data_IF_192451283926
#
_entry.id   IF_192451283926
#
_cell.length_a   1.000
_cell.length_b   1.000
_cell.length_c   1.000
_cell.angle_alpha   90.00
_cell.angle_beta   90.00
_cell.angle_gamma   90.00
#
_symmetry.space_group_name_H-M   'P 1'
#
loop_
_entity.id
_entity.type
_entity.pdbx_description
1 polymer ?
#
# COMPACT_ATOMS: atom_id res chain seq x y z
N UNK A 1 30.67 -33.30 40.55
CA UNK A 1 30.70 -31.85 40.06
C UNK A 1 29.72 -31.94 39.01
N UNK A 2 28.86 -31.27 39.21
CA UNK A 2 27.79 -31.50 38.30
C UNK A 2 28.08 -30.20 37.08
N UNK A 3 28.98 -30.93 35.78
CA UNK A 3 29.19 -29.84 34.68
C UNK A 3 28.10 -29.05 34.33
N UNK A 4 27.68 -27.69 34.65
CA UNK A 4 27.22 -26.86 33.88
C UNK A 4 27.09 -26.75 32.73
N UNK A 5 26.13 -27.12 31.58
CA UNK A 5 26.24 -27.20 30.65
C UNK A 5 25.46 -25.33 29.81
N UNK A 6 26.42 -25.28 28.65
CA UNK A 6 26.23 -23.71 28.21
C UNK A 6 25.51 -24.55 26.93
N UNK A 7 24.25 -23.84 26.62
CA UNK A 7 23.66 -23.21 25.01
C UNK A 7 24.91 -22.60 24.55
N UNK A 8 25.28 -23.34 23.46
CA UNK A 8 25.94 -22.81 22.36
C UNK A 8 25.84 -22.15 21.54
N UNK A 9 24.43 -21.94 21.48
CA UNK A 9 23.65 -20.81 20.41
C UNK A 9 23.30 -19.32 21.39
N UNK A 10 22.99 -19.20 22.26
CA UNK A 10 22.21 -18.63 23.34
C UNK A 10 22.87 -18.02 24.67
N UNK A 11 23.75 -18.77 24.74
CA UNK A 11 25.24 -18.83 25.83
C UNK A 11 24.55 -19.12 27.37
N UNK A 12 22.91 -19.31 26.97
CA UNK A 12 21.76 -20.07 28.44
C UNK A 12 22.75 -20.77 29.22
N UNK A 13 22.88 -20.94 30.63
CA UNK A 13 23.51 -21.97 31.37
C UNK A 13 22.00 -22.36 32.27
N UNK A 14 21.91 -24.23 32.17
CA UNK A 14 21.55 -24.77 32.44
C UNK A 14 21.38 -25.95 33.24
N UNK A 15 20.47 -26.81 33.90
CA UNK A 15 20.32 -28.15 34.67
C UNK A 15 20.70 -29.35 33.92
N UNK A 16 21.84 -29.60 33.74
CA UNK A 16 21.92 -31.04 33.28
C UNK A 16 21.46 -31.13 31.37
N UNK A 17 22.03 -32.12 31.15
CA UNK A 17 21.93 -32.50 29.92
C UNK A 17 20.41 -32.31 28.93
N UNK A 18 19.51 -33.00 29.69
CA UNK A 18 18.05 -33.23 28.99
C UNK A 18 17.19 -32.08 29.03
N UNK A 19 17.57 -31.22 29.92
CA UNK A 19 17.37 -29.74 30.05
C UNK A 19 17.67 -28.94 28.68
N UNK A 20 18.86 -29.00 28.62
CA UNK A 20 19.74 -28.23 27.83
C UNK A 20 19.09 -29.00 26.12
N UNK A 21 19.11 -30.18 25.85
CA UNK A 21 18.24 -30.82 24.77
C UNK A 21 17.35 -30.03 24.50
N UNK A 22 15.83 -30.32 25.57
CA UNK A 22 14.90 -29.39 25.19
C UNK A 22 14.93 -28.26 24.94
N UNK A 23 16.02 -27.08 25.41
CA UNK A 23 16.08 -25.92 25.11
C UNK A 23 16.30 -25.84 24.15
N UNK A 24 17.46 -26.83 23.27
CA UNK A 24 17.78 -26.90 21.95
C UNK A 24 16.35 -26.83 20.89
N UNK A 25 15.98 -28.03 21.21
CA UNK A 25 15.20 -28.66 20.35
C UNK A 25 13.89 -27.27 20.21
N UNK A 26 13.42 -26.46 21.30
CA UNK A 26 12.39 -25.64 21.36
C UNK A 26 12.29 -24.59 20.57
N UNK A 27 14.46 -23.92 21.38
CA UNK A 27 14.38 -22.13 20.57
C UNK A 27 15.35 -22.29 19.63
N UNK A 28 15.85 -23.46 19.24
CA UNK A 28 17.34 -23.85 18.05
C UNK A 28 17.16 -25.05 17.26
N UNK A 29 15.91 -25.19 16.97
CA UNK A 29 15.59 -26.55 15.68
C UNK A 29 16.27 -26.64 14.82
N UNK A 30 17.02 -27.69 14.59
CA UNK A 30 17.77 -27.82 13.19
C UNK A 30 16.95 -28.25 12.23
N UNK A 31 17.40 -26.68 11.41
CA UNK A 31 16.85 -27.27 9.69
C UNK A 31 17.34 -28.38 8.87
N UNK A 32 16.72 -29.65 9.39
CA UNK A 32 17.42 -31.11 8.30
C UNK A 32 17.58 -30.97 6.75
N UNK A 33 18.97 -30.44 6.48
CA UNK A 33 19.48 -30.47 5.23
C UNK A 33 19.70 -31.07 4.70
N UNK A 34 18.48 -32.84 4.86
CA UNK A 34 18.94 -34.18 3.87
C UNK A 34 18.19 -34.13 3.12
N UNK A 35 18.28 -34.64 1.42
CA UNK A 35 17.94 -34.75 0.53
C UNK A 35 16.91 -36.22 0.72
N UNK A 36 15.97 -36.52 0.43
CA UNK A 36 15.29 -37.79 0.56
C UNK A 36 13.70 -37.33 -0.74
N UNK A 37 13.87 -38.29 -1.68
CA UNK A 37 12.63 -38.25 -2.83
C UNK A 37 11.73 -38.77 -2.26
N UNK A 38 10.54 -37.60 -2.51
CA UNK A 38 8.95 -37.78 -3.28
C UNK A 38 7.58 -38.74 -2.09
N UNK A 39 6.57 -38.15 -1.89
CA UNK A 39 6.27 -37.09 -3.31
C UNK A 39 5.17 -35.79 -2.58
N UNK A 40 5.15 -34.96 -3.65
CA UNK A 40 4.95 -33.43 -2.71
C UNK A 40 3.46 -33.38 -3.42
N UNK A 41 2.58 -33.58 -2.32
CA UNK A 41 1.47 -33.28 -2.11
C UNK A 41 1.51 -31.37 -1.32
N UNK A 42 2.50 -30.74 -1.52
CA UNK A 42 2.96 -29.52 -0.67
C UNK A 42 3.05 -28.22 -1.76
N UNK A 43 2.38 -27.22 -1.59
CA UNK A 43 2.58 -25.76 -2.23
C UNK A 43 3.68 -25.33 -1.92
N UNK A 44 4.52 -24.96 -3.28
CA UNK A 44 5.93 -24.74 -3.29
C UNK A 44 6.07 -23.90 -2.24
N UNK A 45 6.93 -23.80 -0.74
CA UNK A 45 7.47 -22.82 0.29
C UNK A 45 8.10 -21.89 -0.79
N UNK A 46 7.08 -20.49 -1.15
CA UNK A 46 7.73 -19.52 -1.71
C UNK A 46 9.23 -18.91 -0.23
N UNK A 47 10.45 -18.82 -1.51
CA UNK A 47 11.82 -18.67 -0.72
C UNK A 47 12.02 -16.89 -1.32
N UNK A 48 11.92 -16.57 0.25
CA UNK A 48 12.22 -15.04 0.18
C UNK A 48 14.04 -14.78 0.18
N UNK A 49 13.76 -13.47 -0.49
CA UNK A 49 15.80 -13.56 -0.52
C UNK A 49 15.60 -11.69 0.14
N UNK A 50 16.74 -11.09 1.08
CA UNK A 50 17.10 -9.59 1.38
C UNK A 50 17.47 -8.89 0.26
N UNK A 51 16.86 -7.75 -0.11
CA UNK A 51 17.68 -7.22 -1.65
C UNK A 51 19.04 -6.76 -0.87
N UNK A 52 19.75 -7.10 -1.27
CA UNK A 52 21.28 -6.14 -2.14
C UNK A 52 21.49 -5.18 -1.94
N UNK A 53 20.95 -4.54 -2.23
CA UNK A 53 20.85 -2.63 -2.32
C UNK A 53 21.16 -2.41 -0.97
N UNK A 54 22.11 -1.51 -0.80
CA UNK A 54 22.32 -0.64 0.87
C UNK A 54 20.71 0.26 1.08
N UNK A 55 20.16 -0.14 2.06
CA UNK A 55 19.40 0.79 2.36
C UNK A 55 17.82 0.79 2.04
N UNK A 56 17.71 -0.64 0.99
CA UNK A 56 16.37 -0.88 0.61
C UNK A 56 15.75 -1.54 1.91
N UNK A 57 16.50 -2.74 2.31
CA UNK A 57 15.81 -3.53 3.85
C UNK A 57 14.51 -4.37 3.23
N UNK A 58 14.00 -4.63 2.36
CA UNK A 58 12.86 -5.27 1.61
C UNK A 58 13.33 -7.20 1.55
N UNK A 59 12.16 -7.74 1.84
CA UNK A 59 13.00 -9.13 1.72
C UNK A 59 11.66 -9.82 0.65
N UNK A 60 11.74 -10.32 -0.59
CA UNK A 60 11.03 -10.24 -1.58
C UNK A 60 11.10 -11.69 -2.11
N UNK A 61 10.03 -12.51 -3.14
CA UNK A 61 10.08 -13.74 -3.26
C UNK A 61 11.59 -13.63 -4.39
N UNK A 62 11.93 -14.85 -4.40
CA UNK A 62 13.54 -15.26 -5.19
C UNK A 62 12.57 -15.05 -6.56
N UNK A 63 11.39 -15.08 -7.17
CA UNK A 63 10.64 -14.74 -8.49
C UNK A 63 10.52 -13.68 -9.07
N UNK A 64 10.94 -12.96 -7.68
CA UNK A 64 10.77 -11.02 -8.07
C UNK A 64 11.90 -10.38 -8.14
N UNK A 65 12.75 -10.77 -7.21
CA UNK A 65 14.21 -10.55 -7.34
C UNK A 65 14.71 -9.82 -8.33
N UNK A 66 15.23 -10.16 -9.87
CA UNK A 66 15.69 -9.45 -11.15
C UNK A 66 14.61 -8.12 -11.55
N UNK A 67 12.95 -8.05 -11.10
CA UNK A 67 12.08 -6.89 -11.42
C UNK A 67 12.45 -6.02 -10.47
N UNK A 68 12.33 -6.43 -8.78
CA UNK A 68 12.44 -5.56 -8.15
C UNK A 68 14.37 -4.69 -8.34
N UNK A 69 15.20 -5.35 -8.67
CA UNK A 69 16.55 -5.16 -9.20
C UNK A 69 16.45 -3.81 -10.27
N UNK A 70 15.90 -4.17 -11.35
CA UNK A 70 15.35 -3.33 -12.02
C UNK A 70 14.43 -2.36 -11.88
N UNK A 71 14.01 -1.87 -10.48
CA UNK A 71 13.66 -1.04 -10.39
C UNK A 71 14.42 0.11 -9.57
N UNK A 72 15.00 -0.71 -9.16
CA UNK A 72 16.39 0.05 -8.15
C UNK A 72 17.23 0.50 -9.79
N UNK A 73 17.63 -0.27 -10.41
CA UNK A 73 18.45 0.67 -11.30
C UNK A 73 17.98 1.53 -12.19
N UNK A 74 16.44 1.55 -12.03
CA UNK A 74 15.85 2.72 -12.94
C UNK A 74 15.39 4.10 -11.65
N UNK A 75 15.90 3.64 -10.39
CA UNK A 75 15.85 4.77 -9.66
C UNK A 75 17.02 5.29 -9.29
N UNK A 76 18.29 4.81 -9.87
CA UNK A 76 19.64 4.61 -10.01
C UNK A 76 20.03 5.89 -11.47
N UNK A 77 19.48 5.18 -12.38
CA UNK A 77 19.74 5.99 -13.60
C UNK A 77 19.43 7.00 -13.50
N UNK A 78 18.13 7.55 -13.08
CA UNK A 78 17.03 8.87 -13.30
C UNK A 78 18.10 9.60 -12.13
N UNK A 79 18.94 9.13 -11.30
CA UNK A 79 19.85 10.07 -10.68
C UNK A 79 21.21 10.16 -11.50
N UNK A 80 21.61 9.76 -11.73
CA UNK A 80 22.97 9.89 -12.44
C UNK A 80 22.92 10.47 -14.04
N UNK A 81 21.85 10.31 -14.59
CA UNK A 81 21.69 11.49 -16.37
C UNK A 81 21.54 12.64 -15.95
N UNK A 82 22.08 13.49 -16.56
CA UNK A 82 21.84 14.56 -16.57
C UNK A 82 20.56 15.62 -17.06
N UNK A 83 19.80 15.67 -16.57
CA UNK A 83 18.05 15.64 -16.75
C UNK A 83 17.81 17.04 -17.73
N UNK A 84 18.89 17.99 -18.13
CA UNK A 84 18.69 18.23 -19.34
C UNK A 84 18.80 17.93 -20.37
N UNK A 85 18.77 16.47 -20.75
CA UNK A 85 18.79 15.80 -21.63
C UNK A 85 17.87 15.10 -22.47
N UNK A 86 17.45 14.48 -21.35
CA UNK A 86 15.95 14.21 -21.69
C UNK A 86 14.49 14.80 -21.58
N UNK A 87 14.48 15.91 -21.03
CA UNK A 87 13.52 16.28 -20.64
C UNK A 87 13.58 18.11 -21.02
N UNK A 88 13.30 18.77 -21.74
CA UNK A 88 13.33 20.45 -22.37
C UNK A 88 11.66 20.93 -21.41
N UNK A 89 11.93 21.41 -20.39
CA UNK A 89 10.93 22.91 -19.70
C UNK A 89 11.24 24.19 -20.84
N UNK A 90 9.73 23.99 -21.30
CA UNK A 90 8.71 24.92 -21.91
C UNK A 90 8.82 26.18 -20.89
N UNK A 91 9.48 27.23 -21.00
CA UNK A 91 9.30 28.18 -20.75
C UNK A 91 8.48 28.94 -21.05
N UNK A 92 7.41 29.09 -19.37
CA UNK A 92 6.13 30.27 -19.46
C UNK A 92 7.03 31.85 -19.24
N UNK A 93 6.41 32.37 -20.36
CA UNK A 93 6.22 33.88 -20.49
C UNK A 93 5.34 34.07 -19.26
N UNK A 94 5.56 35.26 -18.48
CA UNK A 94 4.37 35.15 -17.25
C UNK A 94 3.67 36.06 -17.55
N UNK A 95 2.08 35.40 -17.87
CA UNK A 95 1.17 36.19 -17.98
C UNK A 95 0.79 36.42 -16.55
N UNK A 96 0.86 37.48 -15.96
CA UNK A 96 0.42 38.56 -14.72
C UNK A 96 -1.09 38.62 -14.64
N UNK A 97 -1.66 37.87 -14.36
CA UNK A 97 -3.22 37.84 -14.16
C UNK A 97 -3.44 37.53 -12.50
N UNK A 98 -3.26 39.27 -11.99
CA UNK A 98 -4.07 39.31 -10.42
C UNK A 98 -5.03 39.14 -10.46
N UNK A 99 -5.76 38.28 -9.78
CA UNK A 99 -6.96 37.87 -9.14
C UNK A 99 -7.23 37.96 -7.92
N UNK A 100 -7.74 39.23 -7.06
CA UNK A 100 -7.83 39.77 -5.65
C UNK A 100 -8.76 38.53 -4.49
N UNK A 101 -8.03 38.37 -4.05
CA UNK A 101 -8.19 37.14 -2.50
C UNK A 101 -9.50 38.16 -2.08
N UNK A 102 -10.96 38.20 -1.02
CA UNK A 102 -11.53 38.16 -0.69
C UNK A 102 -11.85 37.43 0.36
N UNK A 103 -11.45 37.85 1.70
CA UNK A 103 -11.37 37.35 2.82
C UNK A 103 -12.91 37.22 3.48
N UNK A 104 -13.28 36.77 4.19
CA UNK A 104 -14.37 36.33 5.01
C UNK A 104 -14.58 35.79 6.11
N UNK A 105 -14.24 35.90 7.19
CA UNK A 105 -13.96 35.47 8.34
C UNK A 105 -15.48 34.84 9.40
N UNK A 106 -15.95 33.74 9.32
CA UNK A 106 -17.08 33.62 10.51
C UNK A 106 -16.05 32.93 11.13
N UNK A 107 -16.41 32.93 12.66
CA UNK A 107 -16.07 32.05 13.69
C UNK A 107 -17.32 31.32 14.11
N UNK A 108 -17.66 30.57 14.79
CA UNK A 108 -18.55 30.15 16.22
C UNK A 108 -18.35 28.63 16.45
N UNK A 109 -17.50 28.08 17.16
CA UNK A 109 -18.20 27.63 18.53
C UNK A 109 -18.42 26.06 18.47
N UNK A 110 -17.62 25.13 19.72
CA UNK A 110 -17.87 23.78 19.87
C UNK A 110 -18.68 23.10 20.56
N UNK A 111 -19.55 22.29 20.15
CA UNK A 111 -19.65 21.26 20.86
C UNK A 111 -20.44 19.77 20.55
N UNK A 112 -20.16 18.94 21.82
CA UNK A 112 -19.88 17.60 22.13
C UNK A 112 -21.08 16.55 21.56
N UNK A 113 -20.85 15.64 21.12
CA UNK A 113 -21.30 13.72 21.34
C UNK A 113 -21.61 13.24 19.95
N UNK A 114 -21.56 12.06 19.68
CA UNK A 114 -22.16 11.24 20.58
C UNK A 114 -21.45 9.73 19.69
N UNK A 115 -21.58 9.16 20.46
CA UNK A 115 -21.05 7.48 20.04
C UNK A 115 -22.18 6.25 20.01
N UNK A 116 -22.71 7.01 18.70
CA UNK A 116 -24.09 5.95 18.67
C UNK A 116 -24.01 5.25 17.22
N UNK A 117 -23.16 5.20 15.88
CA UNK A 117 -23.55 4.50 15.22
C UNK A 117 -22.54 3.77 14.67
N UNK A 118 -21.83 2.55 15.42
CA UNK A 118 -20.70 2.12 15.70
C UNK A 118 -20.96 0.76 15.37
N UNK A 119 -22.20 0.81 16.46
CA UNK A 119 -22.62 -1.11 16.58
C UNK A 119 -23.59 -1.74 15.35
N UNK A 120 -24.35 -0.03 14.61
CA UNK A 120 -24.68 -0.65 13.18
C UNK A 120 -24.51 -0.77 12.17
N UNK A 121 -23.26 -0.27 12.05
CA UNK A 121 -21.71 -0.87 10.65
C UNK A 121 -21.30 -2.30 11.48
N UNK A 122 -21.17 -2.71 12.57
CA UNK A 122 -20.96 -4.16 12.54
C UNK A 122 -21.50 -5.35 12.46
N UNK A 123 -23.06 -4.88 12.46
CA UNK A 123 -24.10 -5.47 11.91
C UNK A 123 -24.25 -5.75 10.23
N UNK A 124 -24.15 -4.74 9.72
CA UNK A 124 -23.84 -4.83 8.10
C UNK A 124 -23.02 -5.67 7.40
N UNK A 125 -21.48 -5.74 7.90
CA UNK A 125 -20.73 -6.27 7.52
C UNK A 125 -20.43 -7.56 7.86
N UNK A 126 -21.32 -8.06 8.92
CA UNK A 126 -21.67 -9.39 9.34
C UNK A 126 -22.15 -10.35 8.33
N UNK A 127 -22.88 -10.02 7.01
CA UNK A 127 -23.62 -10.56 5.82
C UNK A 127 -22.73 -11.05 5.08
N UNK A 128 -21.76 -10.62 4.75
CA UNK A 128 -21.26 -10.81 3.77
C UNK A 128 -19.72 -12.30 3.74
N UNK A 129 -19.56 -12.15 5.44
CA UNK A 129 -18.68 -13.74 5.68
C UNK A 129 -19.36 -15.06 5.66
N UNK A 130 -19.74 -15.58 4.27
CA UNK A 130 -20.05 -17.23 4.33
C UNK A 130 -18.67 -17.73 4.97
N UNK A 131 -19.34 -18.49 6.32
CA UNK A 131 -18.94 -18.92 7.19
C UNK A 131 -17.46 -20.46 6.61
N UNK A 132 -16.38 -20.33 6.39
CA UNK A 132 -15.65 -21.97 6.30
C UNK A 132 -15.42 -22.07 8.16
N UNK A 133 -16.17 -23.33 8.57
CA UNK A 133 -15.72 -23.62 9.23
C UNK A 133 -14.65 -23.95 10.36
N UNK A 134 -14.57 -23.97 11.36
CA UNK A 134 -13.71 -24.82 12.47
C UNK A 134 -12.50 -25.31 11.90
N UNK A 135 -11.43 -24.22 11.60
CA UNK A 135 -9.57 -24.82 11.95
C UNK A 135 -9.51 -23.16 12.60
N UNK A 136 -8.68 -23.68 13.77
CA UNK A 136 -8.57 -23.06 14.56
C UNK A 136 -8.36 -21.40 14.94
N UNK A 137 -8.02 -20.96 15.63
CA UNK A 137 -7.46 -19.55 16.28
C UNK A 137 -6.29 -19.59 15.79
N UNK A 138 -5.81 -19.32 14.44
CA UNK A 138 -4.49 -20.04 14.36
C UNK A 138 -3.89 -18.58 14.10
N UNK A 139 -2.28 -18.20 14.03
CA UNK A 139 -1.79 -16.85 14.28
C UNK A 139 -1.38 -17.14 12.48
N UNK A 140 -1.06 -16.27 11.86
CA UNK A 140 -0.67 -16.31 10.53
C UNK A 140 0.68 -15.88 10.76
N UNK A 141 1.53 -16.47 9.84
CA UNK A 141 3.18 -16.89 9.38
C UNK A 141 3.64 -16.08 9.12
N UNK A 142 4.57 -16.24 8.39
CA UNK A 142 5.95 -15.16 7.54
C UNK A 142 5.69 -14.81 6.42
N UNK A 143 4.35 -15.75 5.83
CA UNK A 143 4.18 -15.84 4.27
C UNK A 143 3.04 -14.62 4.23
N UNK A 144 2.04 -14.05 5.66
CA UNK A 144 1.49 -12.63 5.36
C UNK A 144 1.63 -12.09 6.44
N UNK A 145 2.93 -11.90 7.21
CA UNK A 145 3.16 -11.18 8.25
C UNK A 145 4.50 -10.42 8.05
N UNK A 146 5.33 -11.26 6.87
CA UNK A 146 6.38 -10.58 6.21
C UNK A 146 7.53 -11.27 7.33
N UNK A 147 8.76 -11.28 7.44
CA UNK A 147 9.69 -11.77 8.38
C UNK A 147 9.88 -11.14 9.79
N UNK A 148 8.69 -10.27 10.01
CA UNK A 148 8.78 -10.13 11.52
C UNK A 148 7.31 -10.68 11.71
N UNK A 149 6.87 -11.43 11.28
CA UNK A 149 5.81 -12.08 11.86
C UNK A 149 5.75 -12.14 13.63
N UNK A 150 6.85 -12.76 13.75
CA UNK A 150 7.05 -13.00 15.02
C UNK A 150 7.67 -11.69 16.15
N UNK A 151 7.52 -10.86 15.86
CA UNK A 151 8.05 -9.47 16.19
C UNK A 151 7.03 -9.01 17.31
N UNK A 152 7.66 -9.22 18.91
CA UNK A 152 7.05 -8.32 19.95
C UNK A 152 7.08 -6.76 20.11
N UNK A 153 8.44 -6.61 19.74
CA UNK A 153 8.86 -4.92 19.23
C UNK A 153 9.87 -4.94 18.17
N UNK A 154 9.54 -3.47 17.80
CA UNK A 154 10.64 -3.50 16.79
C UNK A 154 12.00 -2.76 17.87
N UNK A 155 13.11 -2.50 16.69
CA UNK A 155 13.92 -1.75 17.73
C UNK A 155 13.81 -0.31 17.71
N UNK A 156 14.73 0.10 18.86
CA UNK A 156 14.55 2.18 19.45
C UNK A 156 15.30 2.36 18.41
N UNK A 157 16.30 2.25 17.77
CA UNK A 157 16.86 2.97 16.49
C UNK A 157 15.77 3.02 15.13
N UNK A 158 15.20 1.82 15.16
CA UNK A 158 13.78 2.26 14.07
C UNK A 158 12.56 3.14 14.59
N UNK A 159 12.33 2.89 16.19
CA UNK A 159 11.40 3.80 16.27
C UNK A 159 11.53 5.32 16.69
N UNK A 160 12.96 5.53 16.50
CA UNK A 160 13.97 7.02 17.17
C UNK A 160 13.58 7.39 15.04
N UNK A 161 14.17 6.35 14.25
CA UNK A 161 13.63 6.74 12.82
C UNK A 161 12.48 7.12 12.28
N UNK A 162 11.56 6.33 12.41
CA UNK A 162 10.12 6.98 12.13
C UNK A 162 10.00 7.83 13.21
N UNK A 163 9.79 8.45 13.93
CA UNK A 163 9.85 9.83 14.60
C UNK A 163 10.12 10.65 14.06
N UNK A 164 11.57 10.67 13.62
CA UNK A 164 12.55 11.71 12.95
C UNK A 164 11.93 11.77 11.37
N UNK A 165 11.86 10.75 10.72
CA UNK A 165 12.19 11.19 9.48
C UNK A 165 10.72 11.04 8.93
N UNK A 166 9.46 10.89 9.64
CA UNK A 166 8.57 11.02 9.03
C UNK A 166 7.73 9.94 8.14
N UNK A 167 7.74 11.11 7.03
CA UNK A 167 7.55 10.61 5.28
C UNK A 167 8.09 10.96 4.63
N UNK A 168 8.42 10.21 3.54
CA UNK A 168 8.88 10.93 2.48
C UNK A 168 8.42 11.11 1.23
N UNK A 169 7.64 12.17 1.11
CA UNK A 169 6.39 12.64 0.22
C UNK A 169 6.71 13.43 -1.03
N UNK A 170 6.31 12.66 -2.31
CA UNK A 170 5.92 13.54 -3.39
C UNK A 170 5.02 14.55 -3.52
N UNK A 171 4.77 15.65 -3.72
CA UNK A 171 3.26 16.21 -4.17
C UNK A 171 3.59 16.01 -6.04
N UNK A 172 2.31 16.37 -6.29
CA UNK A 172 2.33 16.53 -8.06
C UNK A 172 3.28 15.74 -8.67
N UNK A 173 3.25 14.78 -8.48
CA UNK A 173 3.48 13.34 -9.37
C UNK A 173 2.54 12.63 -10.42
N UNK A 174 1.56 13.06 -10.15
CA UNK A 174 0.26 13.18 -10.77
C UNK A 174 0.56 13.49 -12.47
N UNK A 175 0.18 15.10 -12.10
CA UNK A 175 0.37 15.95 -12.84
C UNK A 175 1.35 15.79 -13.80
N UNK A 176 2.82 15.37 -13.21
CA UNK A 176 3.74 14.77 -14.11
C UNK A 176 3.35 13.19 -15.38
N UNK A 177 2.84 12.33 -14.92
CA UNK A 177 2.58 11.06 -15.13
C UNK A 177 1.31 11.44 -16.35
N UNK A 178 1.03 12.73 -15.84
CA UNK A 178 -0.43 13.14 -17.13
C UNK A 178 0.39 13.41 -18.53
N UNK A 179 1.42 14.36 -18.32
CA UNK A 179 2.12 14.78 -18.91
C UNK A 179 3.02 13.94 -19.84
N UNK A 180 3.34 13.00 -19.28
CA UNK A 180 4.27 11.61 -19.81
C UNK A 180 3.30 10.93 -20.60
N UNK A 181 2.33 10.06 -20.05
CA UNK A 181 0.79 9.16 -20.73
C UNK A 181 0.85 10.23 -21.89
N UNK A 182 0.41 11.64 -21.84
CA UNK A 182 0.03 12.92 -23.36
C UNK A 182 1.07 12.39 -24.25
N UNK A 183 2.07 12.35 -23.87
CA UNK A 183 3.58 12.22 -24.89
C UNK A 183 4.10 10.85 -25.12
N UNK A 184 3.00 9.74 -24.37
CA UNK A 184 3.70 8.72 -25.05
C UNK A 184 3.01 8.16 -26.56
N UNK A 185 3.90 7.27 -26.59
CA UNK A 185 3.23 6.96 -28.04
C UNK A 185 2.76 5.59 -28.02
N UNK A 186 2.91 4.84 -27.16
CA UNK A 186 2.26 3.36 -26.69
C UNK A 186 1.31 3.52 -26.19
N UNK A 187 0.43 4.64 -25.24
CA UNK A 187 -0.59 5.13 -25.01
C UNK A 187 -1.67 5.46 -25.91
N UNK A 188 -2.89 4.69 -25.71
CA UNK A 188 -4.36 4.91 -26.58
C UNK A 188 -4.80 6.05 -25.51
N UNK A 189 -5.45 5.48 -24.50
CA UNK A 189 -5.73 6.45 -23.49
C UNK A 189 -5.77 6.08 -21.90
N UNK A 190 -5.64 6.89 -21.14
CA UNK A 190 -5.25 6.91 -19.65
C UNK A 190 -6.05 7.27 -18.68
N UNK A 191 -6.42 6.73 -17.82
CA UNK A 191 -7.20 7.37 -16.39
C UNK A 191 -6.26 7.80 -15.32
N UNK A 192 -6.39 8.66 -14.65
CA UNK A 192 -5.07 9.16 -13.19
C UNK A 192 -6.63 9.61 -12.42
N UNK A 193 -6.53 9.12 -11.04
CA UNK A 193 -7.05 9.39 -9.75
C UNK A 193 -7.23 10.98 -9.69
N UNK A 194 -7.39 11.64 -8.49
CA UNK A 194 -7.20 13.22 -8.18
C UNK A 194 -5.99 13.60 -8.11
N UNK A 195 -5.85 14.62 -8.51
CA UNK A 195 -4.05 15.34 -8.51
C UNK A 195 -3.86 15.18 -7.22
N UNK A 196 -4.59 15.35 -6.05
CA UNK A 196 -3.81 16.22 -4.89
C UNK A 196 -3.38 14.31 -3.84
N UNK A 197 -3.17 13.43 -4.75
CA UNK A 197 -2.85 12.28 -3.90
C UNK A 197 -0.95 12.53 -4.42
N UNK A 198 -0.60 12.37 -3.22
CA UNK A 198 0.88 12.54 -3.38
C UNK A 198 1.35 10.91 -3.01
N UNK A 199 2.43 10.40 -3.65
CA UNK A 199 3.44 9.66 -3.17
C UNK A 199 4.23 9.98 -2.30
N UNK A 200 4.19 8.48 -1.23
CA UNK A 200 5.02 8.38 -0.08
C UNK A 200 5.75 7.20 -0.23
N UNK A 201 6.50 7.20 -0.24
CA UNK A 201 7.98 6.33 -0.21
C UNK A 201 8.57 6.23 1.66
N UNK A 202 9.26 5.06 1.44
CA UNK A 202 9.73 4.86 2.54
C UNK A 202 11.41 5.27 3.04
N UNK A 203 11.37 5.16 4.20
CA UNK A 203 12.71 5.57 4.61
C UNK A 203 14.08 4.42 4.60
N UNK A 204 15.07 5.36 4.66
CA UNK A 204 16.13 4.15 4.36
C UNK A 204 16.11 3.53 5.70
N UNK A 205 16.41 1.75 5.18
CA UNK A 205 16.59 1.06 6.24
C UNK A 205 15.37 0.73 7.31
N UNK A 206 14.25 1.05 6.90
CA UNK A 206 12.77 1.26 7.22
C UNK A 206 12.26 -0.68 7.32
N UNK A 207 12.00 -0.51 5.68
CA UNK A 207 11.63 -2.04 5.25
C UNK A 207 9.93 -2.59 6.21
N UNK A 208 9.38 -2.98 5.03
CA UNK A 208 8.00 -3.42 6.02
C UNK A 208 7.10 -2.76 6.46
N UNK A 209 7.35 -1.31 5.94
CA UNK A 209 5.74 -0.83 6.07
C UNK A 209 5.15 -0.25 4.84
N UNK A 210 4.91 -1.27 3.62
CA UNK A 210 3.89 -0.47 2.68
C UNK A 210 2.75 -0.89 3.04
N UNK A 211 2.00 -1.47 3.15
CA UNK A 211 0.43 -1.16 3.62
C UNK A 211 0.28 -0.12 4.50
N UNK A 212 0.98 0.51 5.93
CA UNK A 212 0.77 1.59 6.33
C UNK A 212 1.45 3.35 5.54
N UNK A 213 2.38 2.73 4.74
CA UNK A 213 2.50 3.83 3.44
C UNK A 213 1.50 4.21 2.35
N UNK A 214 0.62 3.09 1.91
CA UNK A 214 -0.11 3.19 0.86
C UNK A 214 -1.74 3.22 1.86
N UNK A 215 -1.79 3.02 3.14
CA UNK A 215 -2.80 4.07 3.66
C UNK A 215 -2.46 5.46 3.86
N UNK A 216 -1.72 5.97 4.49
CA UNK A 216 -1.09 7.46 3.83
C UNK A 216 -1.13 8.25 2.65
N UNK A 217 -1.02 7.19 1.43
CA UNK A 217 -1.21 7.72 0.33
C UNK A 217 -2.91 7.99 -0.03
N UNK A 218 -3.75 6.90 0.51
CA UNK A 218 -4.69 6.91 0.69
C UNK A 218 -5.49 8.15 1.30
N UNK A 219 -4.92 8.34 2.71
CA UNK A 219 -5.18 9.32 3.50
C UNK A 219 -4.70 11.08 2.44
N UNK A 220 -3.73 11.46 2.02
CA UNK A 220 -3.20 12.06 1.26
C UNK A 220 -4.64 12.55 0.24
N UNK A 221 -5.53 11.45 -0.22
CA UNK A 221 -6.26 12.33 -1.65
C UNK A 221 -7.37 12.95 -0.67
N UNK A 222 -7.79 12.04 0.58
CA UNK A 222 -8.71 12.45 1.70
C UNK A 222 -8.09 14.01 2.44
N UNK A 223 -7.16 14.18 2.27
CA UNK A 223 -6.69 15.31 2.95
C UNK A 223 -6.76 16.75 1.57
N UNK A 224 -5.89 16.55 0.67
CA UNK A 224 -6.21 17.10 -0.82
C UNK A 224 -7.21 17.61 -1.01
N UNK A 225 -7.86 16.55 -1.46
CA UNK A 225 -9.35 16.47 -2.00
C UNK A 225 -10.53 17.05 -1.10
N UNK A 226 -10.22 17.23 0.05
CA UNK A 226 -11.08 17.87 0.48
C UNK A 226 -12.80 16.40 1.30
N UNK A 227 -12.14 15.78 1.09
CA UNK A 227 -13.11 14.42 0.95
C UNK A 227 -13.46 13.98 2.40
N UNK A 228 -14.97 13.17 2.16
CA UNK A 228 -15.52 12.76 3.58
C UNK A 228 -14.43 12.26 4.52
N UNK A 229 -14.35 12.85 5.49
CA UNK A 229 -13.46 11.96 7.21
C UNK A 229 -11.98 13.03 6.76
N UNK A 230 -12.00 13.75 6.30
CA UNK A 230 -11.02 15.09 6.29
C UNK A 230 -10.30 15.44 7.76
N UNK A 231 -11.55 15.59 8.45
CA UNK A 231 -11.33 16.57 9.76
C UNK A 231 -10.93 15.09 10.80
N UNK A 232 -10.90 13.88 10.43
CA UNK A 232 -9.81 13.16 11.48
C UNK A 232 -8.47 13.22 11.49
N UNK A 233 -8.20 13.43 10.33
CA UNK A 233 -6.39 13.64 10.16
C UNK A 233 -5.93 14.96 10.52
N UNK A 234 -6.42 16.34 10.83
CA UNK A 234 -5.94 17.85 11.42
C UNK A 234 -5.17 18.13 10.03
N UNK A 235 -5.48 17.85 8.67
CA UNK A 235 -4.50 18.71 8.03
C UNK A 235 -2.93 18.00 7.53
N UNK A 236 -2.67 16.68 7.98
CA UNK A 236 -1.67 15.84 7.79
C UNK A 236 -1.95 14.70 7.96
N UNK A 237 -0.35 13.84 7.45
CA UNK A 237 -0.64 12.20 7.40
C UNK A 237 -0.64 11.57 8.53
N UNK A 238 -0.88 10.81 9.17
CA UNK A 238 -0.79 10.02 10.55
C UNK A 238 0.47 9.53 10.16
N UNK A 239 1.33 8.95 11.28
CA UNK A 239 2.54 8.42 11.28
C UNK A 239 2.37 7.20 11.36
N UNK A 240 3.15 6.14 10.85
CA UNK A 240 2.62 4.43 11.40
C UNK A 240 2.73 3.38 12.88
N UNK A 241 2.81 4.80 13.61
CA UNK A 241 2.14 4.25 15.07
C UNK A 241 0.99 4.81 15.07
N UNK A 242 0.50 6.04 14.84
CA UNK A 242 -1.36 6.21 15.09
C UNK A 242 -1.86 5.59 14.16
N UNK A 243 -1.43 4.77 12.47
CA UNK A 243 -1.91 3.85 12.09
C UNK A 243 -1.95 2.82 12.46
N UNK A 244 -0.87 1.95 13.07
CA UNK A 244 -1.50 0.56 14.08
C UNK A 244 -2.45 1.19 15.35
N UNK A 245 -2.13 2.35 15.97
CA UNK A 245 -3.12 2.54 16.91
C UNK A 245 -4.54 2.21 16.55
N UNK A 246 -4.84 3.44 15.11
CA UNK A 246 -6.23 3.20 14.71
C UNK A 246 -6.49 1.95 14.28
N UNK A 247 -5.74 0.93 13.91
CA UNK A 247 -5.88 -0.34 13.00
C UNK A 247 -6.79 -1.04 14.83
N UNK A 248 -5.71 -1.04 15.72
CA UNK A 248 -5.50 -1.89 17.07
C UNK A 248 -7.46 -1.55 17.44
N UNK A 249 -7.58 -0.18 17.47
CA UNK A 249 -8.89 0.73 18.53
C UNK A 249 -9.80 0.32 17.89
N UNK A 250 -9.56 0.16 16.02
CA UNK A 250 -11.10 -0.11 15.21
C UNK A 250 -11.18 -2.10 15.65
N UNK A 251 -10.16 -2.92 16.03
CA UNK A 251 -10.28 -4.43 16.31
C UNK A 251 -11.37 -4.40 17.36
N UNK A 252 -10.61 -3.45 18.70
CA UNK A 252 -11.08 -3.03 20.07
C UNK A 252 -12.65 -2.57 20.17
N UNK A 253 -13.12 -2.28 18.74
CA UNK A 253 -14.18 -2.15 18.18
C UNK A 253 -15.38 -2.87 17.57
N UNK A 254 -14.52 -4.00 17.87
CA UNK A 254 -15.32 -4.97 17.11
C UNK A 254 -15.25 -5.34 15.35
N UNK A 255 -14.76 -4.21 15.03
CA UNK A 255 -14.11 -4.35 13.61
C UNK A 255 -13.23 -4.84 12.77
N UNK A 256 -13.53 -5.77 12.07
CA UNK A 256 -12.26 -6.51 11.97
C UNK A 256 -11.26 -7.30 13.23
N UNK A 257 -12.20 -7.75 14.25
CA UNK A 257 -11.18 -8.25 15.43
C UNK A 257 -10.52 -9.58 15.30
N UNK A 258 -11.04 -10.21 14.23
CA UNK A 258 -9.69 -11.35 14.00
C UNK A 258 -8.42 -11.09 13.69
N UNK A 259 -8.06 -10.07 13.26
CA UNK A 259 -6.76 -9.60 12.92
C UNK A 259 -5.89 -9.40 14.48
N UNK A 260 -6.34 -8.73 15.31
CA UNK A 260 -6.12 -9.35 16.72
C UNK A 260 -5.30 -9.98 17.04
N UNK A 261 -5.87 -11.39 16.83
CA UNK A 261 -6.01 -12.72 16.73
C UNK A 261 -4.89 -13.54 15.90
N UNK A 262 -4.99 -12.92 14.70
CA UNK A 262 -4.27 -13.27 13.49
C UNK A 262 -3.04 -12.93 13.45
N UNK A 263 -2.54 -11.70 14.18
CA UNK A 263 -1.07 -10.93 13.91
C UNK A 263 -0.51 -10.79 15.42
N UNK A 264 -1.39 -11.31 16.59
CA UNK A 264 -1.64 -10.94 18.16
C UNK A 264 -0.69 -9.21 18.00
N UNK A 265 -1.31 -8.59 17.65
CA UNK A 265 -0.92 -7.04 17.82
C UNK A 265 -0.07 -6.83 16.86
N UNK A 266 -0.13 -5.34 16.35
CA UNK A 266 0.57 -4.73 15.21
C UNK A 266 1.56 -3.52 16.11
N UNK A 267 1.21 -2.90 17.25
CA UNK A 267 1.74 -1.81 17.89
C UNK A 267 3.13 -1.96 18.15
N UNK A 268 3.97 -1.25 17.76
CA UNK A 268 5.21 -1.20 17.75
C UNK A 268 6.29 -2.25 17.10
N UNK A 269 5.67 -2.93 15.99
CA UNK A 269 6.38 -3.98 15.44
C UNK A 269 6.03 -3.65 14.12
N UNK A 270 7.09 -4.76 13.17
CA UNK A 270 7.08 -4.46 11.37
C UNK A 270 6.00 -5.37 10.81
N UNK A 271 5.56 -6.16 11.67
CA UNK A 271 4.38 -6.86 10.80
C UNK A 271 3.75 -5.94 9.62
N UNK A 272 3.60 -6.58 8.58
CA UNK A 272 2.88 -6.31 7.18
C UNK A 272 1.51 -6.51 7.47
N UNK A 273 0.43 -5.63 6.71
CA UNK A 273 -0.81 -5.18 6.74
C UNK A 273 -1.22 -5.53 5.66
N UNK A 274 -2.66 -5.79 5.35
CA UNK A 274 -3.27 -6.01 4.43
C UNK A 274 -4.38 -5.26 4.27
N UNK A 275 -5.37 -5.67 2.89
CA UNK A 275 -6.70 -5.08 2.98
C UNK A 275 -7.68 -5.14 4.25
N UNK A 276 -7.69 -6.27 5.18
CA UNK A 276 -8.23 -6.17 6.12
C UNK A 276 -7.83 -5.25 7.39
N UNK A 277 -6.68 -4.98 7.29
CA UNK A 277 -6.10 -3.63 8.48
C UNK A 277 -6.95 -1.96 7.75
N UNK A 278 -6.36 -1.97 6.68
CA UNK A 278 -6.82 -0.61 5.73
C UNK A 278 -8.40 -0.54 5.76
N UNK A 279 -9.10 -1.72 5.71
CA UNK A 279 -10.74 -1.52 5.81
C UNK A 279 -11.02 -1.31 7.35
N UNK A 280 -10.45 -1.97 8.03
CA UNK A 280 -10.24 -1.45 9.83
C UNK A 280 -10.47 -0.35 10.26
N UNK A 281 -8.78 0.40 9.78
CA UNK A 281 -8.74 1.78 9.87
C UNK A 281 -9.80 2.50 9.30
N UNK A 282 -9.93 2.77 7.84
CA UNK A 282 -11.35 3.29 7.34
C UNK A 282 -12.66 3.37 8.09
N UNK A 283 -13.04 1.89 8.10
CA UNK A 283 -14.72 2.23 9.03
C UNK A 283 -14.44 2.66 10.46
N UNK A 284 -13.24 2.15 10.81
CA UNK A 284 -13.29 3.08 12.38
C UNK A 284 -12.92 4.37 12.50
N UNK A 285 -12.67 4.83 11.72
CA UNK A 285 -13.24 6.25 11.22
C UNK A 285 -14.22 6.71 10.49
N UNK A 286 -15.17 6.04 10.44
CA UNK A 286 -16.32 5.85 10.01
C UNK A 286 -15.74 6.50 8.60
N UNK A 287 -15.35 6.30 7.61
CA UNK A 287 -14.36 6.73 6.04
C UNK A 287 -15.08 5.32 4.95
N UNK A 288 -16.29 6.18 4.63
CA UNK A 288 -16.79 4.84 3.95
C UNK A 288 -15.60 4.17 2.67
N UNK A 289 -15.76 2.57 2.60
CA UNK A 289 -14.66 2.44 1.59
C UNK A 289 -15.27 0.66 1.48
N UNK A 290 -14.99 0.36 0.12
CA UNK A 290 -15.26 -1.20 -0.41
C UNK A 290 -14.19 -1.70 -0.21
N UNK A 291 -14.15 -3.43 0.30
CA UNK A 291 -12.44 -4.20 -0.11
C UNK A 291 -13.40 -4.81 -1.31
N UNK A 292 -12.61 -5.82 -2.11
CA UNK A 292 -12.86 -6.69 -2.72
C UNK A 292 -11.83 -7.22 -3.57
N UNK A 293 -11.94 -8.82 -3.39
CA UNK A 293 -10.67 -9.91 -3.80
C UNK A 293 -11.12 -10.64 -4.91
N UNK A 294 -9.90 -10.80 -5.69
CA UNK A 294 -10.06 -11.11 -7.11
C UNK A 294 -9.20 -12.98 -6.92
N UNK A 295 -9.92 -13.74 -7.30
CA UNK A 295 -9.54 -14.91 -7.14
C UNK A 295 -9.99 -15.96 -8.22
N UNK A 296 -9.40 -16.68 -8.80
CA UNK A 296 -9.87 -17.60 -9.94
C UNK A 296 -9.01 -18.79 -10.06
N UNK A 297 -9.44 -19.81 -10.65
CA UNK A 297 -8.93 -21.38 -10.61
C UNK A 297 -8.09 -21.24 -12.16
N UNK A 298 -8.71 -20.43 -12.86
CA UNK A 298 -7.96 -20.53 -14.20
C UNK A 298 -6.68 -19.15 -14.22
N UNK A 299 -5.89 -19.43 -14.56
CA UNK A 299 -4.11 -18.48 -14.54
C UNK A 299 -4.56 -17.58 -15.12
N UNK A 300 -4.90 -16.17 -15.28
CA UNK A 300 -4.75 -14.74 -15.78
C UNK A 300 -6.24 -14.43 -15.34
N UNK A 301 -7.20 -14.99 -15.50
CA UNK A 301 -8.37 -14.58 -15.14
C UNK A 301 -8.17 -13.97 -13.78
N UNK A 302 -8.08 -13.90 -13.02
CA UNK A 302 -8.40 -13.22 -11.66
C UNK A 302 -7.52 -11.69 -12.13
N UNK A 303 -6.36 -11.66 -13.01
CA UNK A 303 -5.77 -10.38 -13.59
C UNK A 303 -6.67 -9.90 -14.35
N UNK A 304 -7.18 -10.56 -15.31
CA UNK A 304 -8.22 -10.00 -16.05
C UNK A 304 -9.60 -9.50 -15.46
N UNK A 305 -10.15 -9.64 -14.27
CA UNK A 305 -11.14 -9.13 -13.23
C UNK A 305 -10.74 -8.13 -12.72
N UNK A 306 -9.47 -8.02 -11.97
CA UNK A 306 -8.75 -7.15 -11.71
C UNK A 306 -8.27 -5.80 -12.44
N UNK A 307 -8.11 -5.51 -13.62
CA UNK A 307 -7.79 -5.00 -14.55
C UNK A 307 -9.40 -4.44 -15.15
N UNK A 308 -10.19 -5.49 -15.42
CA UNK A 308 -11.47 -5.03 -15.78
C UNK A 308 -12.55 -3.88 -14.83
N UNK A 309 -12.07 -4.50 -13.15
CA UNK A 309 -12.84 -3.28 -12.42
C UNK A 309 -12.04 -1.96 -12.15
N UNK A 310 -10.54 -2.16 -12.18
CA UNK A 310 -9.67 -0.62 -12.24
C UNK A 310 -9.89 0.12 -12.90
N UNK A 311 -10.41 -0.35 -14.48
CA UNK A 311 -10.69 0.31 -15.49
C UNK A 311 -12.41 0.83 -15.61
N UNK A 312 -13.10 0.04 -14.91
CA UNK A 312 -14.41 0.49 -14.71
C UNK A 312 -14.37 1.71 -13.67
N UNK A 313 -13.86 1.44 -12.58
CA UNK A 313 -13.79 2.83 -11.74
C UNK A 313 -13.04 3.87 -12.10
N UNK A 314 -12.13 4.02 -12.64
CA UNK A 314 -11.24 5.70 -13.03
C UNK A 314 -12.51 5.97 -13.98
N UNK A 315 -13.19 5.10 -15.29
CA UNK A 315 -13.65 5.17 -15.97
C UNK A 315 -15.12 6.02 -15.49
N UNK A 316 -15.67 5.79 -14.23
CA UNK A 316 -16.81 6.89 -13.92
C UNK A 316 -16.75 8.16 -13.73
N UNK A 317 -14.94 8.98 -13.66
CA UNK A 317 -14.82 9.89 -13.22
C UNK A 317 -14.86 11.01 -14.47
N UNK A 318 -15.54 12.19 -14.01
CA UNK A 318 -16.13 13.19 -14.98
C UNK A 318 -14.82 13.42 -15.99
N UNK A 319 -15.37 13.41 -17.07
CA UNK A 319 -14.75 13.31 -18.54
C UNK A 319 -14.46 15.20 -18.94
N UNK A 320 -13.66 15.59 -19.65
CA UNK A 320 -13.38 16.50 -20.26
C UNK A 320 -13.67 15.63 -22.01
N UNK A 321 -14.62 15.57 -22.57
CA UNK A 321 -14.74 14.72 -23.78
C UNK A 321 -13.01 15.18 -25.06
N UNK A 322 -12.85 14.12 -25.43
CA UNK A 322 -11.61 13.99 -26.28
C UNK A 322 -10.35 13.93 -25.97
N UNK A 323 -9.85 13.87 -24.55
CA UNK A 323 -8.30 13.79 -24.24
C UNK A 323 -8.04 12.96 -24.30
N UNK A 324 -6.54 12.39 -24.34
CA UNK A 324 -6.05 10.99 -24.42
C UNK A 324 -5.87 10.70 -22.87
N UNK A 325 -5.69 11.66 -22.58
CA UNK A 325 -5.29 11.23 -20.50
C UNK A 325 -7.03 12.02 -19.85
N UNK A 326 -6.91 11.27 -19.31
CA UNK A 326 -8.00 11.63 -18.28
C UNK A 326 -7.86 11.83 -16.77
N UNK A 327 -7.14 13.15 -15.75
CA UNK A 327 -7.37 12.96 -14.32
C UNK A 327 -8.71 13.27 -14.18
N UNK A 328 -9.03 12.29 -13.34
CA UNK A 328 -10.27 12.33 -12.37
C UNK A 328 -10.30 12.86 -11.04
N UNK A 329 -11.59 13.31 -10.16
CA UNK A 329 -11.53 13.48 -8.57
C UNK A 329 -11.94 12.28 -7.75
N UNK A 330 -11.64 10.83 -8.72
CA UNK A 330 -11.72 9.64 -7.94
C UNK A 330 -10.59 9.15 -6.96
N UNK A 331 -11.00 8.93 -5.82
CA UNK A 331 -9.62 8.36 -5.25
C UNK A 331 -8.55 7.04 -5.54
N UNK A 332 -7.77 7.36 -5.06
CA UNK A 332 -6.34 6.11 -5.87
C UNK A 332 -7.26 4.43 -5.09
N UNK A 333 -6.71 4.14 -5.38
CA UNK A 333 -6.99 2.22 -4.98
C UNK A 333 -6.15 1.25 -4.29
N UNK A 334 -5.79 1.43 -2.94
CA UNK A 334 -5.39 0.35 -1.77
C UNK A 334 -5.30 -1.01 -2.82
N UNK A 335 -4.07 -1.36 -3.09
CA UNK A 335 -3.73 -2.73 -4.24
C UNK A 335 -3.14 -3.98 -3.03
N UNK A 336 -3.56 -4.86 -3.16
CA UNK A 336 -2.73 -5.86 -2.31
C UNK A 336 -2.64 -7.38 -3.47
N UNK A 337 -1.29 -7.49 -3.14
CA UNK A 337 -1.18 -8.93 -3.25
C UNK A 337 -0.26 -9.68 -2.44
N UNK A 338 0.29 -10.75 -2.58
CA UNK A 338 1.09 -11.75 -1.87
C UNK A 338 2.59 -10.51 -1.91
N UNK A 339 3.06 -10.70 -0.69
CA UNK A 339 4.36 -10.37 -0.15
C UNK A 339 4.32 -8.97 -0.04
N UNK A 340 3.51 -8.06 -0.86
CA UNK A 340 3.44 -6.77 -1.24
C UNK A 340 2.06 -5.84 -1.43
N UNK A 341 2.40 -4.57 -1.26
CA UNK A 341 0.98 -3.74 -1.54
C UNK A 341 1.52 -2.31 -2.28
N UNK A 342 0.74 -1.85 -3.16
CA UNK A 342 0.73 -0.59 -4.01
C UNK A 342 -0.42 0.05 -4.10
N UNK A 343 0.08 1.29 -4.27
CA UNK A 343 -1.92 2.62 -4.69
C UNK A 343 -1.31 2.49 -5.93
N UNK A 344 -2.77 1.77 -6.72
CA UNK A 344 -2.86 2.09 -7.88
C UNK A 344 -3.71 3.98 -7.91
N UNK A 345 -3.00 4.34 -9.13
CA UNK A 345 -3.58 5.83 -9.00
C UNK A 345 -4.00 6.05 -10.82
N UNK A 346 -4.36 5.26 -11.30
CA UNK A 346 -4.50 5.00 -12.92
C UNK A 346 -4.79 3.64 -13.50
N UNK A 347 -5.15 4.00 -14.22
CA UNK A 347 -5.36 3.14 -15.68
C UNK A 347 -4.96 3.03 -17.00
N UNK A 348 -4.68 2.16 -17.67
CA UNK A 348 -3.60 2.37 -19.03
C UNK A 348 -3.76 1.61 -19.85
N UNK A 349 -4.80 1.97 -21.38
CA UNK A 349 -4.40 1.31 -22.28
C UNK A 349 -3.80 1.77 -23.64
N UNK A 350 -2.74 0.74 -23.69
CA UNK A 350 -2.12 1.01 -25.30
C UNK A 350 -2.12 0.55 -26.47
N UNK A 351 -2.29 1.47 -27.86
CA UNK A 351 -2.58 1.07 -29.27
C UNK A 351 -2.42 -0.25 -29.22
N UNK A 352 -1.74 -1.15 -28.69
CA UNK A 352 -1.69 -2.97 -29.18
C UNK A 352 -2.33 -3.63 -28.32
N UNK A 353 -3.69 -2.86 -27.03
CA UNK A 353 -4.42 -3.58 -26.35
C UNK A 353 -3.94 -3.95 -25.11
N UNK A 354 -2.73 -3.88 -25.09
CA UNK A 354 -1.95 -4.11 -23.85
C UNK A 354 -2.26 -3.24 -23.11
N UNK A 355 -2.28 -3.29 -21.25
CA UNK A 355 -3.29 -2.90 -20.42
C UNK A 355 -2.21 -2.71 -19.36
N UNK A 356 -2.24 -1.35 -18.76
CA UNK A 356 -1.17 -1.47 -17.29
C UNK A 356 -1.98 -0.34 -16.44
N UNK A 357 -1.89 -1.17 -15.11
CA UNK A 357 -1.89 -0.36 -14.02
C UNK A 357 -0.87 0.51 -13.71
N UNK A 358 -1.54 1.60 -13.27
CA UNK A 358 -0.32 2.95 -12.95
C UNK A 358 -0.31 2.70 -11.33
N UNK A 359 0.57 2.77 -11.26
CA UNK A 359 0.77 2.49 -9.44
C UNK A 359 2.12 3.63 -8.95
N UNK A 360 1.68 4.03 -7.76
CA UNK A 360 2.87 4.84 -6.82
C UNK A 360 3.05 3.15 -5.90
N UNK A 361 4.43 3.24 -5.86
CA UNK A 361 4.81 1.69 -5.49
C UNK A 361 5.79 2.32 -3.61
N UNK A 362 5.38 2.27 -2.46
CA UNK A 362 6.02 3.04 -1.48
C UNK A 362 7.84 2.54 -0.93
N UNK A 363 8.04 1.24 -1.78
CA UNK A 363 9.43 0.66 -1.69
C UNK A 363 10.68 2.01 -2.46
N UNK A 364 9.43 2.80 -3.58
CA UNK A 364 10.86 3.69 -4.51
C UNK A 364 10.56 4.98 -4.08
N UNK A 365 11.64 5.80 -4.18
CA UNK A 365 11.58 7.27 -4.39
C UNK A 365 11.09 7.32 -5.69
N UNK A 366 10.05 8.98 -6.07
CA UNK A 366 10.54 8.99 -7.31
C UNK A 366 11.59 9.44 -7.49
N UNK A 367 12.01 9.05 -9.29
CA UNK A 367 13.58 9.69 -9.81
C UNK A 367 13.34 11.73 -9.80
N UNK A 368 14.59 11.45 -9.04
CA UNK A 368 15.05 13.06 -9.20
C UNK A 368 14.69 13.88 -10.35
N UNK A 369 14.79 12.79 -11.67
CA UNK A 369 14.51 13.65 -12.78
C UNK A 369 12.93 14.08 -13.15
N UNK A 370 12.50 13.70 -12.23
CA UNK A 370 10.89 13.46 -12.40
C UNK A 370 10.33 14.54 -11.64
N UNK A 371 10.88 14.14 -10.05
CA UNK A 371 10.62 15.60 -9.47
C UNK A 371 10.76 16.73 -9.53
N UNK A 372 11.94 16.94 -10.56
CA UNK A 372 12.23 18.48 -10.80
C UNK A 372 11.18 18.95 -12.00
N UNK A 373 10.43 17.96 -12.77
CA UNK A 373 8.96 17.98 -13.36
C UNK A 373 7.94 18.72 -13.16
N UNK A 374 7.63 18.44 -11.66
CA UNK A 374 6.49 18.94 -10.85
C UNK A 374 6.37 20.47 -11.04
N UNK A 375 5.42 20.52 -11.54
CA UNK A 375 4.79 21.94 -11.38
C UNK A 375 5.51 23.05 -12.99
N UNK A 376 6.24 22.03 -13.59
CA UNK A 376 6.35 22.19 -15.15
C UNK A 376 5.49 21.82 -15.85
N UNK A 377 5.83 22.92 -17.34
CA UNK A 377 5.22 22.03 -18.74
C UNK A 377 6.40 21.91 -19.98
N UNK A 378 6.62 20.46 -19.76
CA UNK A 378 7.73 19.79 -20.30
C UNK A 378 7.62 19.31 -21.46
N UNK A 379 8.66 18.55 -22.37
CA UNK A 379 8.58 18.12 -23.67
C UNK A 379 9.51 16.81 -23.24
N UNK A 380 9.22 15.58 -23.07
CA UNK A 380 9.96 14.11 -22.51
C UNK A 380 10.27 13.38 -24.08
N UNK A 381 11.89 13.29 -24.12
CA UNK A 381 12.20 12.61 -25.22
C UNK A 381 11.45 11.18 -25.61
N UNK A 382 11.74 10.29 -24.37
CA UNK A 382 11.50 8.94 -23.58
C UNK A 382 10.47 8.93 -22.53
N UNK A 383 9.01 9.83 -23.11
CA UNK A 383 8.04 9.51 -22.01
C UNK A 383 7.82 7.72 -21.12
N UNK A 384 7.67 6.86 -22.53
CA UNK A 384 7.39 5.57 -22.19
C UNK A 384 8.53 4.91 -20.64
N UNK A 385 9.60 5.49 -21.56
CA UNK A 385 10.77 4.94 -20.58
C UNK A 385 10.58 5.17 -18.95
N UNK A 386 10.39 6.54 -18.84
CA UNK A 386 10.09 7.15 -17.59
C UNK A 386 8.81 6.78 -16.92
N UNK A 387 7.45 6.17 -18.02
CA UNK A 387 6.65 5.58 -17.06
C UNK A 387 6.84 4.22 -16.91
N UNK A 388 7.89 3.59 -17.19
CA UNK A 388 8.43 1.83 -17.02
C UNK A 388 8.11 2.14 -15.12
N UNK A 389 8.78 2.77 -14.25
CA UNK A 389 8.64 2.30 -12.89
C UNK A 389 7.18 2.53 -12.26
N UNK A 390 6.22 3.36 -12.91
CA UNK A 390 4.65 3.01 -12.62
C UNK A 390 3.68 2.46 -12.81
N UNK A 391 4.00 1.78 -14.49
CA UNK A 391 3.49 0.66 -14.69
C UNK A 391 3.79 -0.74 -14.19
N UNK A 392 2.49 -1.58 -13.93
CA UNK A 392 2.37 -2.74 -13.68
C UNK A 392 1.30 -3.43 -14.95
N UNK A 393 1.86 -4.00 -15.62
CA UNK A 393 1.47 -4.66 -17.34
C UNK A 393 1.29 -5.96 -16.51
N UNK A 394 0.84 -7.04 -17.70
CA UNK A 394 0.37 -8.52 -17.33
C UNK A 394 1.22 -9.30 -16.34
N UNK A 395 3.00 -9.15 -17.28
CA UNK A 395 4.07 -9.48 -17.05
C UNK A 395 4.23 -9.43 -15.66
N UNK A 396 4.11 -8.82 -14.69
CA UNK A 396 4.14 -8.53 -13.19
C UNK A 396 3.00 -9.07 -12.73
N UNK A 397 1.64 -9.01 -13.24
CA UNK A 397 0.51 -9.03 -12.61
C UNK A 397 0.51 -11.02 -12.58
N UNK A 398 0.66 -11.29 -13.56
CA UNK A 398 0.77 -12.82 -13.97
C UNK A 398 1.23 -13.58 -13.00
N UNK A 399 2.39 -13.08 -12.00
CA UNK A 399 3.14 -14.01 -10.97
C UNK A 399 1.99 -14.22 -9.77
N UNK A 400 0.93 -13.62 -9.74
CA UNK A 400 0.31 -13.69 -8.52
C UNK A 400 -1.40 -14.34 -9.04
N UNK A 401 -1.98 -15.00 -8.18
CA UNK A 401 -3.07 -15.90 -8.75
C UNK A 401 -4.22 -15.14 -7.64
N UNK A 402 -4.21 -14.31 -6.97
CA UNK A 402 -4.75 -13.75 -5.98
C UNK A 402 -4.23 -11.70 -5.81
N UNK A 403 -5.37 -11.17 -5.53
CA UNK A 403 -5.15 -9.70 -5.53
C UNK A 403 -6.82 -9.59 -4.68
N UNK A 404 -6.62 -8.10 -4.34
CA UNK A 404 -7.73 -7.83 -3.26
C UNK A 404 -7.07 -6.13 -3.70
N UNK A 405 -8.46 -5.16 -3.50
CA UNK A 405 -8.39 -4.05 -3.85
C UNK A 405 -9.05 -3.20 -2.30
N UNK A 406 -8.52 -1.90 -1.90
CA UNK A 406 -9.86 -1.21 -1.43
C UNK A 406 -10.19 0.15 -1.75
N UNK A 407 -10.99 0.44 -2.19
CA UNK A 407 -11.40 1.95 -2.53
C UNK A 407 -12.36 2.19 -1.57
N UNK A 408 -12.09 3.65 -1.52
CA UNK A 408 -12.99 4.87 -1.04
C UNK A 408 -13.97 5.33 -1.55
N UNK A 409 -15.14 5.14 -0.81
CA UNK A 409 -16.84 5.49 -1.59
C UNK A 409 -17.16 6.41 -1.51
N UNK A 410 -16.91 7.90 -2.34
CA UNK A 410 -17.18 9.20 -2.47
C UNK A 410 -18.51 9.45 -2.14
N UNK A 411 -19.82 8.57 -2.06
CA UNK A 411 -20.67 8.88 -0.94
C UNK A 411 -21.08 8.36 -0.02
N UNK A 412 -21.77 8.87 1.26
CA UNK A 412 -22.11 9.17 2.12
C UNK A 412 -23.49 7.94 1.84
N UNK A 413 -24.22 7.34 2.04
CA UNK A 413 -25.05 6.70 1.89
C UNK A 413 -25.82 7.10 3.15
N UNK A 414 -26.91 8.39 2.67
CA UNK A 414 -27.75 8.97 3.06
C UNK A 414 -29.05 7.32 3.03
N UNK A 415 -28.71 6.72 4.25
CA UNK A 415 -30.28 6.13 4.52
C UNK A 415 -31.65 7.12 4.13
N UNK A 416 -32.32 7.18 3.39
CA UNK A 416 -33.36 7.65 3.21
C UNK A 416 -34.72 6.71 4.11
N UNK A 417 -34.73 6.90 5.38
CA UNK A 417 -35.73 7.06 5.85
C UNK A 417 -36.78 7.31 5.90
N UNK A 418 -37.57 6.56 4.71
CA UNK A 418 -39.46 6.66 4.23
C UNK A 418 -39.80 6.57 5.51
N UNK A 419 -40.03 7.58 6.08
CA UNK A 419 -41.58 7.75 6.93
C UNK A 419 -42.87 8.13 6.37
N UNK A 420 -43.32 6.64 5.93
CA UNK A 420 -44.94 6.16 5.54
C UNK A 420 -45.21 7.00 7.06
N UNK A 421 -46.52 8.02 6.86
CA UNK A 421 -47.11 8.96 7.60
C UNK A 421 -48.34 8.19 7.03
N UNK A 422 -49.49 7.58 7.42
CA UNK A 422 -50.52 7.10 7.03
C UNK A 422 -51.15 6.74 8.69
#
# INVERSE_FOLDING_TARGET
MEQNMVCPFCAKAGGGELEMLLHMETFHPEEDNSHSFAPATGTPREQYADCPIEGCGESIPLAEIDYHMDLHLEEDRQVAENPNSQAVIQSRRPNTSTVAAASSSHRETAAEGQNANVEQWGKLLSLTAKSKGKDGEKRLGKAELGKYAHEQQMPDWLVTLLHKGGEVKSDGVISVLEQLLSQSKSTEYAYLCDPAVQHVSKLKKEGGFCGYRNIQMMISYIIGANAPGVDRFQGRLPTIFEIQELIERAWDLGINSQGRVETGGIKGTRKYIGTPEAQALFVGLQIPCTAQGFRDQEQGKSEAKLMMAVEQYFKQGVHRQGSKVTCTSLPPIYFQHAGHSLTIVGFERQQHGTANLLVFDPVFRDPPALARLIGQTFKHKSADESLKPYRRGAKYLRRYREFEILRLDSRIAVTSTVHSSS
#
